data_IF_201811921602
#
_entry.id   IF_201811921602
#
_cell.length_a   1.000
_cell.length_b   1.000
_cell.length_c   1.000
_cell.angle_alpha   90.00
_cell.angle_beta   90.00
_cell.angle_gamma   90.00
#
_symmetry.space_group_name_H-M   'P 1'
#
loop_
_entity.id
_entity.type
_entity.pdbx_description
1 polymer ?
#
# COMPACT_ATOMS: atom_id res chain seq x y z
N UNK A 1 2.77 -27.40 7.73
CA UNK A 1 1.67 -26.42 7.74
C UNK A 1 1.90 -25.51 6.50
N UNK A 2 0.58 -25.96 5.72
CA UNK A 2 0.43 -25.52 4.23
C UNK A 2 0.23 -24.39 4.30
N UNK A 3 1.16 -23.00 3.54
CA UNK A 3 1.21 -22.00 3.71
C UNK A 3 0.14 -21.57 2.47
N UNK A 4 -0.93 -20.87 2.69
CA UNK A 4 -1.77 -20.65 1.83
C UNK A 4 -1.03 -19.36 0.77
N UNK A 5 -1.58 -18.64 -0.54
CA UNK A 5 -1.72 -17.89 -1.16
C UNK A 5 -2.83 -16.97 -0.35
N UNK A 6 -3.02 -15.52 -0.33
CA UNK A 6 -3.84 -14.65 0.12
C UNK A 6 -4.12 -13.63 0.08
N UNK A 7 -4.81 -13.01 -0.37
CA UNK A 7 -5.26 -11.39 -0.28
C UNK A 7 -6.13 -11.19 0.92
N UNK A 8 -5.48 -10.12 1.42
CA UNK A 8 -6.55 -9.53 2.21
C UNK A 8 -6.56 -8.00 1.87
N UNK A 9 -8.15 -7.94 1.75
CA UNK A 9 -8.42 -6.15 1.69
C UNK A 9 -9.13 -5.69 2.81
N UNK A 10 -8.51 -4.83 3.16
CA UNK A 10 -8.47 -3.76 4.27
C UNK A 10 -8.87 -2.55 3.87
N UNK A 11 -9.05 -1.65 5.20
CA UNK A 11 -8.71 0.04 5.56
C UNK A 11 -8.29 0.21 6.83
N UNK A 12 -7.89 -1.33 7.83
CA UNK A 12 -6.85 -0.39 8.58
C UNK A 12 -4.99 -0.35 8.49
N UNK A 13 -4.81 1.08 8.19
CA UNK A 13 -3.75 1.74 7.43
C UNK A 13 -2.60 0.83 8.81
N UNK A 14 -2.67 0.72 9.73
CA UNK A 14 -2.12 -0.12 10.87
C UNK A 14 -1.39 -1.37 10.10
N UNK A 15 -2.09 -2.26 9.63
CA UNK A 15 -1.78 -3.63 9.09
C UNK A 15 -0.98 -3.73 8.14
N UNK A 16 -0.77 -2.11 7.36
CA UNK A 16 0.32 -2.44 6.24
C UNK A 16 2.00 -2.50 7.08
N UNK A 17 2.00 -2.10 8.64
CA UNK A 17 3.18 -1.97 9.19
C UNK A 17 3.77 -4.30 8.98
N UNK A 18 2.28 -4.58 9.12
CA UNK A 18 3.14 -6.02 8.73
C UNK A 18 4.13 -6.65 7.92
N UNK A 19 4.04 -5.67 6.85
CA UNK A 19 5.71 -5.96 5.43
C UNK A 19 6.52 -5.49 6.46
N UNK A 20 6.48 -4.78 7.18
CA UNK A 20 8.45 -4.70 8.12
C UNK A 20 8.52 -5.61 8.62
N UNK A 21 7.21 -6.33 9.42
CA UNK A 21 7.33 -7.84 10.42
C UNK A 21 7.62 -9.08 9.65
N UNK A 22 6.91 -8.83 8.34
CA UNK A 22 7.53 -10.42 7.64
C UNK A 22 7.75 -10.46 6.39
N UNK A 23 8.38 -11.38 5.99
CA UNK A 23 9.22 -11.27 4.41
C UNK A 23 8.40 -11.16 3.56
N UNK A 24 7.29 -12.46 3.57
CA UNK A 24 6.63 -12.28 2.48
C UNK A 24 4.86 -11.79 2.63
N UNK A 25 4.81 -10.94 3.62
CA UNK A 25 3.64 -9.80 3.27
C UNK A 25 3.82 -8.61 2.16
N UNK A 26 3.41 -8.23 1.38
CA UNK A 26 3.55 -7.07 0.82
C UNK A 26 2.30 -6.37 0.65
N UNK A 27 2.22 -5.41 0.62
CA UNK A 27 1.54 -3.96 0.30
C UNK A 27 0.86 -3.52 -0.84
N UNK A 28 -0.23 -3.78 -1.29
CA UNK A 28 -0.97 -2.73 -2.49
C UNK A 28 -2.05 -2.47 -2.38
N UNK A 29 -2.48 -1.01 -3.28
CA UNK A 29 -2.94 -0.26 -3.35
C UNK A 29 -3.87 -0.20 -4.59
N UNK A 30 -5.04 0.35 -4.86
CA UNK A 30 -5.59 0.94 -5.73
C UNK A 30 -4.93 2.40 -6.29
N UNK A 31 -4.77 2.49 -7.70
CA UNK A 31 -4.47 4.02 -7.54
C UNK A 31 -5.71 5.05 -7.47
N UNK A 32 -5.97 6.27 -6.94
CA UNK A 32 -6.88 7.20 -7.25
C UNK A 32 -6.34 8.79 -8.10
N UNK A 33 -6.83 9.15 -8.72
CA UNK A 33 -6.15 10.25 -9.83
C UNK A 33 -7.17 11.28 -9.38
N UNK A 34 -7.30 12.42 -8.59
CA UNK A 34 -7.57 13.49 -8.42
C UNK A 34 -7.82 14.68 -9.22
N UNK A 35 -8.38 14.92 -10.13
CA UNK A 35 -8.48 15.96 -11.28
C UNK A 35 -9.49 17.36 -10.38
N UNK A 36 -8.63 18.02 -10.38
CA UNK A 36 -8.97 19.71 -9.49
C UNK A 36 -9.25 20.55 -11.17
N UNK A 37 -10.31 20.83 -11.52
CA UNK A 37 -10.29 21.74 -12.64
C UNK A 37 -10.25 22.92 -12.18
N UNK A 38 -10.12 24.32 -12.90
CA UNK A 38 -10.42 25.27 -12.57
C UNK A 38 -11.64 26.02 -12.58
N UNK A 39 -12.43 25.06 -12.48
CA UNK A 39 -14.01 25.12 -12.07
C UNK A 39 -14.59 24.64 -10.84
N UNK A 40 -13.90 24.34 -9.90
CA UNK A 40 -14.22 24.21 -8.51
C UNK A 40 -14.78 22.98 -8.67
N UNK A 41 -15.62 22.07 -9.47
CA UNK A 41 -15.88 20.39 -9.51
C UNK A 41 -14.52 19.53 -9.54
N UNK A 42 -14.28 19.61 -8.07
CA UNK A 42 -13.59 17.90 -7.73
C UNK A 42 -14.01 16.49 -8.59
N UNK A 43 -12.94 15.91 -9.21
CA UNK A 43 -13.59 14.78 -9.71
C UNK A 43 -12.36 13.70 -9.41
N UNK A 44 -13.12 12.88 -9.36
CA UNK A 44 -12.29 11.53 -8.63
C UNK A 44 -12.19 10.09 -9.83
N UNK A 45 -11.36 9.79 -10.37
CA UNK A 45 -11.16 9.05 -11.18
C UNK A 45 -10.48 7.53 -10.99
N UNK A 46 -11.23 6.31 -10.61
CA UNK A 46 -10.67 5.41 -10.49
C UNK A 46 -10.05 4.90 -11.47
N UNK A 47 -8.86 4.75 -11.08
CA UNK A 47 -7.36 3.92 -12.46
C UNK A 47 -8.01 2.64 -12.22
N UNK A 48 -8.80 1.69 -11.49
CA UNK A 48 -8.43 0.38 -10.91
C UNK A 48 -6.68 -0.23 -11.52
N UNK A 49 -5.95 0.68 -11.04
CA UNK A 49 -4.67 0.45 -11.45
C UNK A 49 -4.06 -0.12 -9.89
N UNK A 50 -3.99 -1.25 -9.74
CA UNK A 50 -3.69 -2.17 -8.72
C UNK A 50 -1.95 -1.87 -8.08
N UNK A 51 -1.17 -0.91 -7.16
CA UNK A 51 0.09 -0.34 -7.74
C UNK A 51 0.56 -1.04 -5.83
N UNK A 52 1.74 -1.06 -6.16
CA UNK A 52 2.79 -2.03 -4.74
C UNK A 52 2.73 -1.01 -3.70
N UNK A 53 2.69 -0.72 -2.55
CA UNK A 53 3.11 0.30 -1.53
C UNK A 53 1.54 0.59 -0.59
N UNK A 54 1.92 1.24 0.31
CA UNK A 54 0.65 1.63 1.36
C UNK A 54 0.07 2.72 -0.04
N UNK A 55 -0.94 2.97 0.79
CA UNK A 55 -2.04 4.15 -0.34
C UNK A 55 -1.35 5.51 0.42
N UNK A 56 -0.97 6.46 -0.36
CA UNK A 56 -1.03 8.22 -0.25
C UNK A 56 -2.17 8.84 0.69
N UNK A 57 -3.41 8.19 0.42
CA UNK A 57 -4.16 9.30 0.28
C UNK A 57 -4.91 8.88 1.75
N UNK A 58 -4.62 8.70 3.15
CA UNK A 58 -5.28 9.12 4.36
C UNK A 58 -6.67 8.76 4.64
N UNK A 59 -7.64 9.74 3.86
CA UNK A 59 -8.39 10.45 3.65
C UNK A 59 -9.38 10.19 2.44
N UNK A 60 -8.98 9.68 1.52
CA UNK A 60 -9.83 9.66 0.43
C UNK A 60 -11.38 9.26 -0.04
N UNK A 61 -11.72 8.68 1.63
CA UNK A 61 -13.38 8.63 1.95
C UNK A 61 -13.91 10.16 2.12
N UNK A 62 -13.26 11.10 2.92
CA UNK A 62 -13.47 12.33 3.22
C UNK A 62 -13.80 13.49 1.59
N UNK A 63 -12.52 13.24 1.33
CA UNK A 63 -12.29 13.97 -0.45
C UNK A 63 -13.46 13.08 -1.37
N UNK A 64 -14.21 11.51 -1.30
CA UNK A 64 -15.46 11.54 -1.59
C UNK A 64 -16.61 12.24 -1.14
N UNK A 65 -16.47 12.04 -0.12
CA UNK A 65 -17.73 13.06 0.77
C UNK A 65 -18.15 14.25 -0.14
N UNK A 66 -17.08 15.16 -0.19
CA UNK A 66 -16.85 16.22 -0.91
C UNK A 66 -17.79 16.89 -2.25
N UNK A 67 -17.50 15.33 -2.96
CA UNK A 67 -18.15 15.14 -3.96
C UNK A 67 -19.64 14.66 -4.15
N UNK A 68 -20.38 14.66 -2.68
CA UNK A 68 -21.35 14.24 -2.67
C UNK A 68 -22.36 15.41 -2.24
N UNK A 69 -23.29 15.05 -2.07
CA UNK A 69 -24.86 16.21 -1.28
C UNK A 69 -24.86 16.61 -0.04
N UNK A 70 -23.34 16.41 0.61
CA UNK A 70 -23.04 16.35 2.57
C UNK A 70 -23.38 18.12 2.45
N UNK A 71 -24.11 18.45 3.60
CA UNK A 71 -23.62 19.83 3.91
C UNK A 71 -21.96 20.17 4.16
N UNK A 72 -22.32 21.59 4.08
CA UNK A 72 -20.67 21.85 4.13
C UNK A 72 -20.32 21.66 5.57
N UNK A 73 -21.01 21.94 6.55
CA UNK A 73 -20.87 21.65 7.99
C UNK A 73 -20.29 20.06 8.39
N UNK A 74 -20.95 19.47 7.95
CA UNK A 74 -20.50 18.06 7.95
C UNK A 74 -19.20 17.72 7.23
N UNK A 75 -18.83 18.08 6.73
CA UNK A 75 -17.48 17.97 6.25
C UNK A 75 -16.19 19.15 6.60
N UNK A 76 -16.57 19.86 7.41
CA UNK A 76 -15.50 20.57 8.12
C UNK A 76 -15.62 19.82 9.43
N UNK A 77 -16.56 19.64 10.40
CA UNK A 77 -16.56 18.46 11.72
C UNK A 77 -15.82 17.66 11.07
N UNK A 78 -15.87 16.77 10.41
CA UNK A 78 -15.64 15.39 10.02
C UNK A 78 -14.00 15.82 9.78
N UNK A 79 -13.30 16.80 9.50
CA UNK A 79 -12.12 17.72 9.17
C UNK A 79 -11.32 17.85 10.23
N UNK A 80 -12.17 18.21 11.41
CA UNK A 80 -11.52 18.98 12.70
C UNK A 80 -11.63 17.43 13.58
N UNK A 81 -11.85 16.58 12.84
CA UNK A 81 -12.00 15.55 13.96
C UNK A 81 -10.86 14.62 13.82
N UNK A 82 -10.62 13.93 12.31
CA UNK A 82 -9.65 13.40 12.01
C UNK A 82 -8.65 14.09 12.14
N UNK A 83 -8.26 15.47 12.32
CA UNK A 83 -7.03 15.95 12.90
C UNK A 83 -6.36 15.67 14.27
N UNK A 84 -7.78 15.69 14.80
CA UNK A 84 -7.78 15.02 16.13
C UNK A 84 -7.34 14.33 16.54
N UNK A 85 -7.65 13.13 15.79
CA UNK A 85 -7.31 11.68 16.19
C UNK A 85 -5.62 11.28 15.30
N UNK A 86 -5.51 12.00 14.25
CA UNK A 86 -4.00 12.27 13.85
C UNK A 86 -3.33 12.71 14.79
N UNK A 87 -3.36 13.49 15.56
CA UNK A 87 -2.74 13.93 16.73
C UNK A 87 -2.45 12.98 17.73
N UNK A 88 -3.32 12.34 18.26
CA UNK A 88 -3.35 11.13 19.51
C UNK A 88 -2.74 9.92 18.48
N UNK A 89 -2.29 9.86 17.43
CA UNK A 89 -1.95 9.14 16.49
C UNK A 89 -0.33 8.88 16.17
N UNK A 90 0.19 10.14 16.40
CA UNK A 90 0.91 10.60 16.21
C UNK A 90 2.37 9.72 17.53
N UNK A 91 2.35 9.65 18.62
CA UNK A 91 3.10 9.09 19.91
C UNK A 91 3.88 7.76 19.83
N UNK A 92 3.67 6.95 18.63
CA UNK A 92 4.38 6.04 18.19
C UNK A 92 4.79 5.66 16.78
N UNK A 93 6.30 6.14 16.57
CA UNK A 93 7.24 5.09 16.11
C UNK A 93 8.55 4.80 16.34
N UNK A 94 9.03 4.03 16.76
CA UNK A 94 10.27 3.16 16.73
C UNK A 94 10.41 2.16 15.56
N UNK A 95 11.33 2.21 14.37
CA UNK A 95 11.78 1.28 13.65
C UNK A 95 13.47 1.22 13.60
N UNK A 96 14.52 0.68 13.86
CA UNK A 96 16.10 0.62 14.21
C UNK A 96 15.63 0.20 12.56
N UNK A 97 16.88 1.01 12.07
CA UNK A 97 17.45 1.08 10.73
C UNK A 97 17.72 -0.63 10.14
N UNK A 98 18.59 -1.10 11.13
CA UNK A 98 19.07 -2.29 11.69
C UNK A 98 18.38 -3.45 10.78
N UNK A 99 17.10 -3.63 11.23
CA UNK A 99 16.12 -4.94 11.16
C UNK A 99 15.64 -4.67 9.58
N UNK A 100 15.67 -3.35 8.63
CA UNK A 100 15.02 -3.59 7.53
C UNK A 100 15.66 -4.01 6.71
N UNK A 101 17.57 -4.30 7.04
CA UNK A 101 18.25 -4.69 5.91
C UNK A 101 18.35 -6.26 5.88
N UNK A 102 18.02 -6.52 6.65
CA UNK A 102 17.92 -8.17 7.25
C UNK A 102 16.47 -8.93 6.50
N UNK A 103 15.46 -8.03 6.36
CA UNK A 103 13.97 -8.14 5.77
C UNK A 103 13.45 -7.68 4.82
N UNK A 104 14.88 -6.83 3.95
CA UNK A 104 15.22 -6.91 2.62
C UNK A 104 15.67 -8.18 2.02
N UNK A 105 16.78 -8.86 2.78
CA UNK A 105 17.61 -9.73 2.23
C UNK A 105 16.81 -11.14 2.74
N UNK A 106 15.88 -11.30 3.63
CA UNK A 106 14.78 -12.62 3.70
C UNK A 106 13.38 -12.43 2.81
N UNK A 107 13.46 -11.54 2.97
CA UNK A 107 12.45 -11.28 1.47
C UNK A 107 12.67 -11.73 -0.06
N UNK A 108 13.74 -11.05 -0.87
CA UNK A 108 14.68 -11.67 -1.91
C UNK A 108 15.12 -12.84 -1.58
N UNK A 109 15.42 -14.04 -0.40
CA UNK A 109 15.34 -14.84 -0.62
C UNK A 109 14.24 -16.12 -0.46
N UNK A 110 13.02 -15.53 0.29
CA UNK A 110 11.96 -15.97 0.14
C UNK A 110 11.06 -16.09 -1.23
N UNK A 111 11.81 -14.76 -2.47
CA UNK A 111 11.15 -14.90 -3.50
C UNK A 111 11.69 -15.65 -4.57
N UNK A 112 13.09 -15.89 -4.50
CA UNK A 112 13.57 -16.73 -4.76
C UNK A 112 13.64 -18.21 -4.74
N UNK A 113 13.23 -18.59 -3.36
CA UNK A 113 12.68 -20.12 -3.08
C UNK A 113 11.70 -20.50 -3.67
N UNK A 114 10.27 -19.32 -3.45
CA UNK A 114 8.86 -19.35 -4.04
C UNK A 114 9.04 -19.56 -5.91
N UNK A 115 9.72 -18.70 -6.67
CA UNK A 115 10.24 -19.00 -7.84
C UNK A 115 10.89 -20.62 -8.00
N UNK A 116 11.96 -20.65 -7.51
CA UNK A 116 12.11 -22.30 -7.90
C UNK A 116 11.12 -23.40 -7.61
N UNK A 117 10.31 -23.15 -6.26
CA UNK A 117 9.34 -24.37 -6.30
C UNK A 117 7.91 -23.68 -7.21
N UNK A 118 7.48 -22.97 -7.84
CA UNK A 118 6.15 -22.89 -8.57
C UNK A 118 6.56 -22.14 -9.76
N UNK A 119 7.78 -21.56 -10.49
CA UNK A 119 7.74 -21.64 -11.78
C UNK A 119 7.89 -22.67 -12.63
N UNK A 120 6.38 -22.24 -13.62
CA UNK A 120 6.45 -23.11 -14.74
C UNK A 120 6.90 -21.45 -15.89
N UNK A 121 7.79 -21.36 -15.42
CA UNK A 121 8.66 -20.45 -16.81
C UNK A 121 9.84 -20.65 -17.67
N UNK A 122 9.62 -20.47 -18.87
CA UNK A 122 10.84 -21.15 -19.55
C UNK A 122 12.13 -20.31 -19.45
N UNK A 123 13.18 -20.91 -19.64
CA UNK A 123 14.35 -20.03 -19.46
C UNK A 123 14.92 -18.53 -19.70
N UNK A 124 13.76 -18.16 -20.69
CA UNK A 124 14.24 -17.07 -21.24
C UNK A 124 13.70 -15.40 -20.66
N UNK A 125 12.15 -16.48 -20.35
CA UNK A 125 11.36 -15.78 -19.27
C UNK A 125 11.82 -15.55 -18.25
N UNK A 126 12.34 -17.07 -17.47
CA UNK A 126 13.15 -16.85 -16.25
C UNK A 126 14.17 -15.79 -15.39
N UNK A 127 15.38 -15.71 -16.81
CA UNK A 127 16.65 -14.77 -16.68
C UNK A 127 15.78 -13.32 -16.69
N UNK A 128 14.66 -13.42 -17.31
CA UNK A 128 14.22 -11.94 -17.49
C UNK A 128 13.42 -11.00 -16.45
N UNK A 129 12.74 -12.81 -15.56
CA UNK A 129 12.44 -12.36 -14.21
C UNK A 129 13.24 -12.13 -12.72
N UNK A 130 14.34 -13.07 -13.08
CA UNK A 130 15.95 -12.45 -11.72
C UNK A 130 16.36 -11.25 -12.34
N UNK A 131 16.52 -10.84 -13.43
CA UNK A 131 16.90 -9.25 -13.80
C UNK A 131 16.28 -8.42 -13.03
N UNK A 132 14.96 -8.49 -13.24
CA UNK A 132 13.87 -7.25 -12.76
C UNK A 132 14.17 -7.57 -11.19
N UNK A 133 13.90 -9.17 -10.41
CA UNK A 133 13.92 -9.21 -9.15
C UNK A 133 15.37 -8.68 -8.72
N UNK A 134 16.45 -8.77 -9.20
CA UNK A 134 17.58 -7.86 -8.96
C UNK A 134 17.50 -6.71 -9.04
N UNK A 135 17.22 -5.80 -9.80
CA UNK A 135 16.39 -4.61 -9.66
C UNK A 135 15.66 -4.10 -8.11
N UNK A 136 14.93 -4.72 -8.43
CA UNK A 136 14.53 -4.40 -7.33
C UNK A 136 14.86 -4.64 -5.52
N UNK A 137 15.74 -4.80 -5.69
CA UNK A 137 16.47 -4.98 -4.65
C UNK A 137 17.77 -4.73 -4.23
N UNK A 138 18.92 -4.13 -5.45
CA UNK A 138 19.85 -3.00 -5.35
C UNK A 138 18.89 -1.46 -4.98
#
# INVERSE_FOLDING_TARGET
MTKAFTFFATHFLELTHLETLYPNVENYHFEMKCISSSDEVFSAAFTHHLVRGEAESTHYGLSLASLSMLPQSILNDAGEIIKEIQLQKASNQPQSKDSLVLLKACRLGTRLVQTVRSSKLDQTSLRVFLQHLKEQFQ
#
